data_IF_330491747303
#
_entry.id   IF_330491747303
#
_cell.length_a   1.000
_cell.length_b   1.000
_cell.length_c   1.000
_cell.angle_alpha   90.00
_cell.angle_beta   90.00
_cell.angle_gamma   90.00
#
_symmetry.space_group_name_H-M   'P 1'
#
loop_
_entity.id
_entity.type
_entity.pdbx_description
1 polymer ?
#
# COMPACT_ATOMS: atom_id res chain seq x y z
N UNK A 1 -47.11 20.33 0.53
CA UNK A 1 -46.47 19.72 1.39
C UNK A 1 -45.64 20.42 2.17
N UNK A 2 -45.18 20.20 3.58
CA UNK A 2 -44.57 21.33 4.33
C UNK A 2 -43.09 21.72 3.85
N UNK A 3 -42.94 22.78 3.79
CA UNK A 3 -41.68 23.39 2.89
C UNK A 3 -40.62 22.69 3.66
N UNK A 4 -40.54 22.78 5.12
CA UNK A 4 -39.68 22.07 6.25
C UNK A 4 -39.69 20.96 6.01
N UNK A 5 -40.71 19.68 5.57
CA UNK A 5 -39.99 18.46 5.41
C UNK A 5 -39.18 18.34 4.25
N UNK A 6 -39.74 19.24 2.83
CA UNK A 6 -38.86 19.30 2.00
C UNK A 6 -37.51 19.91 2.05
N UNK A 7 -37.32 20.52 3.11
CA UNK A 7 -35.80 21.24 3.35
C UNK A 7 -35.11 20.24 3.95
N UNK A 8 -35.92 19.63 5.33
CA UNK A 8 -35.14 18.34 5.77
C UNK A 8 -34.68 16.62 4.42
N UNK A 9 -35.85 16.72 3.95
CA UNK A 9 -35.34 15.59 3.01
C UNK A 9 -34.43 16.08 1.95
N UNK A 10 -34.37 17.43 1.34
CA UNK A 10 -32.77 17.49 0.80
C UNK A 10 -31.81 17.64 1.51
N UNK A 11 -31.72 17.85 2.45
CA UNK A 11 -30.49 17.89 3.79
C UNK A 11 -30.42 16.46 3.48
N UNK A 12 -31.08 15.83 4.42
CA UNK A 12 -30.91 14.53 4.68
C UNK A 12 -30.30 13.43 3.45
N UNK A 13 -30.81 13.51 2.24
CA UNK A 13 -30.35 12.94 0.91
C UNK A 13 -29.04 13.08 0.75
N UNK A 14 -28.77 14.02 0.59
CA UNK A 14 -27.94 14.80 0.67
C UNK A 14 -26.40 14.08 1.55
N UNK A 15 -26.65 14.54 3.04
CA UNK A 15 -25.53 13.61 3.89
C UNK A 15 -25.99 12.48 3.98
N UNK A 16 -27.02 11.61 4.05
CA UNK A 16 -26.61 10.04 3.98
C UNK A 16 -26.32 9.64 2.35
N UNK A 17 -25.73 10.78 1.07
CA UNK A 17 -25.37 10.25 0.09
C UNK A 17 -23.68 10.40 0.21
N UNK A 18 -23.38 11.36 1.15
CA UNK A 18 -22.00 11.77 1.49
C UNK A 18 -21.62 10.76 2.35
N UNK A 19 -22.55 10.92 3.24
CA UNK A 19 -21.70 9.46 4.41
C UNK A 19 -21.35 7.88 3.45
N UNK A 20 -22.40 7.61 2.59
CA UNK A 20 -22.61 6.40 1.98
C UNK A 20 -20.96 6.45 1.33
N UNK A 21 -20.56 7.17 0.30
CA UNK A 21 -19.64 7.49 -0.74
C UNK A 21 -18.19 7.57 0.35
N UNK A 22 -18.38 8.25 1.80
CA UNK A 22 -17.14 8.57 2.47
C UNK A 22 -17.25 6.78 2.43
N UNK A 23 -17.94 5.88 3.44
CA UNK A 23 -17.51 4.57 3.77
C UNK A 23 -17.30 3.76 2.58
N UNK A 24 -17.50 3.91 1.35
CA UNK A 24 -17.91 3.57 0.38
C UNK A 24 -15.67 3.84 0.05
N UNK A 25 -15.03 4.67 0.09
CA UNK A 25 -14.01 5.48 -0.18
C UNK A 25 -12.78 4.85 0.84
N UNK A 26 -13.54 4.55 2.19
CA UNK A 26 -12.78 4.08 3.33
C UNK A 26 -12.37 2.51 3.36
N UNK A 27 -13.55 1.87 2.42
CA UNK A 27 -13.73 -0.04 2.99
C UNK A 27 -12.83 0.12 1.39
N UNK A 28 -13.10 0.64 -0.13
CA UNK A 28 -11.87 0.11 -1.11
C UNK A 28 -10.94 0.55 -0.70
N UNK A 29 -10.52 1.50 -0.34
CA UNK A 29 -8.87 2.16 0.43
C UNK A 29 -8.19 1.12 1.59
N UNK A 30 -9.19 0.18 2.30
CA UNK A 30 -9.25 -0.46 3.64
C UNK A 30 -8.32 -1.94 2.68
N UNK A 31 -9.31 -2.27 1.40
CA UNK A 31 -9.57 -3.25 1.14
C UNK A 31 -7.46 -3.31 0.30
N UNK A 32 -7.30 -2.03 -0.19
CA UNK A 32 -6.13 -1.92 -0.90
C UNK A 32 -4.52 -2.04 0.22
N UNK A 33 -5.07 -1.59 1.14
CA UNK A 33 -4.18 -1.09 2.12
C UNK A 33 -3.59 -2.75 2.77
N UNK A 34 -4.59 -3.75 3.09
CA UNK A 34 -4.85 -4.76 3.80
C UNK A 34 -4.38 -5.84 2.73
N UNK A 35 -4.30 -5.68 1.42
CA UNK A 35 -4.09 -6.65 0.61
C UNK A 35 -5.36 -8.06 0.87
N UNK A 36 -6.73 -7.31 1.02
CA UNK A 36 -8.00 -8.08 0.86
C UNK A 36 -8.86 -7.74 -0.20
N UNK A 37 -9.90 -8.56 -0.38
CA UNK A 37 -10.78 -7.82 -1.24
C UNK A 37 -11.55 -7.05 -0.42
N UNK A 38 -12.28 -6.10 -1.21
CA UNK A 38 -13.71 -5.31 -0.74
C UNK A 38 -14.90 -5.52 -0.55
N UNK A 39 -15.08 -5.00 0.79
CA UNK A 39 -16.51 -6.04 1.48
C UNK A 39 -18.04 -5.37 0.50
N UNK A 40 -17.48 -4.27 -0.12
CA UNK A 40 -18.49 -3.25 -0.72
C UNK A 40 -19.32 -3.83 -2.12
N UNK A 41 -20.19 -3.44 -1.54
CA UNK A 41 -21.16 -4.33 -2.97
C UNK A 41 -20.47 -3.81 -4.49
N UNK A 42 -21.08 -4.83 -5.32
CA UNK A 42 -20.64 -4.42 -6.52
C UNK A 42 -21.29 -3.07 -6.87
N UNK A 43 -20.57 -1.99 -7.45
CA UNK A 43 -20.57 -0.61 -8.23
C UNK A 43 -22.52 -0.60 -9.18
N UNK A 44 -22.68 -1.93 -9.67
CA UNK A 44 -23.56 -1.74 -11.16
C UNK A 44 -24.76 -2.64 -9.95
N UNK A 45 -24.78 -2.72 -8.66
CA UNK A 45 -25.91 -3.00 -7.29
C UNK A 45 -26.08 -1.77 -6.85
N UNK A 46 -25.65 -0.38 -6.80
CA UNK A 46 -25.53 0.79 -5.97
C UNK A 46 -26.90 1.68 -5.98
N UNK A 47 -27.69 2.21 -6.23
CA UNK A 47 -28.58 2.83 -6.34
C UNK A 47 -28.71 4.49 -6.08
N UNK A 48 -27.25 4.41 -5.24
CA UNK A 48 -27.06 5.74 -4.72
C UNK A 48 -26.37 6.53 -5.42
N UNK A 49 -26.65 7.46 -5.86
CA UNK A 49 -25.86 8.76 -6.73
C UNK A 49 -24.82 9.22 -6.20
N UNK A 50 -23.51 9.61 -6.88
CA UNK A 50 -23.08 10.61 -6.50
C UNK A 50 -23.07 11.77 -6.14
N UNK A 51 -22.30 12.15 -4.50
CA UNK A 51 -22.85 13.27 -4.32
C UNK A 51 -22.70 14.89 -5.00
N UNK A 52 -23.50 15.50 -4.77
CA UNK A 52 -23.48 16.86 -5.36
C UNK A 52 -22.16 18.01 -5.30
N UNK A 53 -21.15 18.77 -5.91
CA UNK A 53 -20.20 19.10 -5.64
C UNK A 53 -20.97 20.48 -4.84
N UNK A 54 -21.18 20.96 -3.93
CA UNK A 54 -21.54 22.19 -3.64
C UNK A 54 -21.57 22.18 -1.63
N UNK A 55 -20.75 23.43 -1.59
CA UNK A 55 -20.63 23.56 -0.12
C UNK A 55 -21.51 23.45 0.97
N UNK A 56 -21.53 23.33 1.90
CA UNK A 56 -22.55 23.53 3.33
C UNK A 56 -23.33 24.81 3.33
N UNK A 57 -22.31 25.85 3.10
CA UNK A 57 -23.22 27.35 3.04
C UNK A 57 -23.89 27.27 1.88
N UNK A 58 -23.68 26.77 0.75
CA UNK A 58 -24.27 27.52 -0.26
C UNK A 58 -25.59 26.39 -0.37
N UNK A 59 -25.73 24.92 0.38
CA UNK A 59 -26.83 24.27 0.81
C UNK A 59 -27.13 24.84 1.63
N UNK A 60 -26.88 25.14 2.59
CA UNK A 60 -28.20 26.15 3.56
C UNK A 60 -28.88 27.20 3.09
N UNK A 61 -28.09 28.21 2.16
CA UNK A 61 -28.63 29.62 1.43
C UNK A 61 -29.33 29.03 0.32
N UNK A 62 -29.57 27.83 0.18
CA UNK A 62 -30.06 27.55 -1.00
C UNK A 62 -31.65 26.74 -0.48
N UNK A 63 -31.29 25.39 0.86
CA UNK A 63 -32.77 25.66 2.02
C UNK A 63 -33.33 27.00 2.21
N UNK A 64 -32.81 27.58 2.50
CA UNK A 64 -33.55 28.94 2.70
C UNK A 64 -34.20 29.73 1.65
N UNK A 65 -34.19 29.44 0.58
CA UNK A 65 -34.49 30.39 -0.69
C UNK A 65 -36.07 29.52 -0.84
N UNK A 66 -37.03 30.41 -0.74
CA UNK A 66 -38.55 30.00 -1.18
C UNK A 66 -38.40 29.63 -2.81
N UNK A 67 -38.21 30.49 -3.45
CA UNK A 67 -37.75 30.61 -5.02
C UNK A 67 -37.04 29.01 -5.60
N UNK A 68 -35.86 28.77 -4.84
CA UNK A 68 -35.55 27.29 -4.94
C UNK A 68 -36.04 25.97 -4.96
N UNK A 69 -37.14 26.07 -3.81
CA UNK A 69 -37.55 25.35 -2.81
C UNK A 69 -39.05 25.18 -3.62
N UNK A 70 -39.53 25.70 -4.21
CA UNK A 70 -40.67 26.08 -5.34
C UNK A 70 -40.60 25.19 -6.54
N UNK A 71 -39.40 25.23 -6.63
CA UNK A 71 -39.07 24.67 -8.69
C UNK A 71 -37.94 23.85 -8.33
N UNK A 72 -37.62 23.27 -6.82
CA UNK A 72 -36.68 22.06 -6.98
C UNK A 72 -36.98 21.07 -7.75
N UNK A 73 -35.65 20.55 -8.47
CA UNK A 73 -35.46 19.37 -9.60
C UNK A 73 -34.21 18.72 -8.85
N UNK A 74 -33.38 19.32 -8.76
CA UNK A 74 -32.10 19.03 -8.50
C UNK A 74 -31.37 20.00 -7.56
N UNK A 75 -30.13 19.25 -6.95
CA UNK A 75 -29.13 20.48 -6.32
C UNK A 75 -28.18 20.96 -7.34
N UNK A 76 -28.24 22.50 -7.34
CA UNK A 76 -26.79 23.02 -8.16
C UNK A 76 -25.30 22.15 -8.18
N UNK A 77 -24.69 21.85 -9.07
CA UNK A 77 -23.05 21.74 -9.19
C UNK A 77 -22.27 22.87 -9.14
N UNK A 78 -21.22 23.12 -8.42
CA UNK A 78 -20.76 24.28 -8.06
C UNK A 78 -19.27 23.36 -9.37
N UNK A 79 -18.88 24.51 -10.54
CA UNK A 79 -17.67 24.97 -10.85
C UNK A 79 -16.10 25.30 -10.26
N UNK A 80 -16.46 25.32 -8.80
CA UNK A 80 -15.50 25.62 -7.99
C UNK A 80 -15.10 24.38 -7.17
N UNK A 81 -13.73 24.16 -6.20
CA UNK A 81 -13.27 23.39 -5.91
C UNK A 81 -14.48 23.64 -4.24
N UNK A 82 -14.65 22.09 -3.96
CA UNK A 82 -15.34 22.43 -2.44
C UNK A 82 -14.67 21.27 -1.86
N UNK A 83 -14.86 21.00 -0.51
CA UNK A 83 -14.55 20.12 0.01
C UNK A 83 -15.05 19.00 0.11
N UNK A 84 -16.21 18.38 -0.88
CA UNK A 84 -16.54 17.46 -1.53
C UNK A 84 -16.18 17.01 -2.47
N UNK A 85 -15.49 17.66 -3.04
CA UNK A 85 -15.23 18.10 -4.80
C UNK A 85 -13.92 16.70 -4.66
N UNK A 86 -13.43 16.20 -3.66
CA UNK A 86 -12.17 15.26 -3.60
C UNK A 86 -12.97 14.01 -3.04
N UNK A 87 -14.35 13.85 -2.64
CA UNK A 87 -15.35 12.64 -1.97
C UNK A 87 -15.36 12.47 -3.29
N UNK A 88 -16.17 12.71 -4.29
CA UNK A 88 -16.69 12.74 -5.21
C UNK A 88 -15.92 12.03 -6.25
N UNK A 89 -14.57 12.79 -6.87
CA UNK A 89 -13.56 12.06 -7.40
C UNK A 89 -13.06 10.90 -6.87
N UNK A 90 -12.69 11.27 -5.52
CA UNK A 90 -12.32 9.48 -5.05
C UNK A 90 -12.99 8.72 -5.46
N UNK A 91 -14.43 8.85 -5.17
CA UNK A 91 -15.82 7.59 -4.95
C UNK A 91 -15.56 7.51 -6.64
N UNK A 92 -15.86 8.04 -7.97
CA UNK A 92 -15.46 7.72 -9.13
C UNK A 92 -14.40 6.76 -9.26
N UNK A 93 -13.07 6.82 -8.93
CA UNK A 93 -11.88 6.52 -8.71
C UNK A 93 -12.20 4.82 -8.20
N UNK A 94 -12.70 4.78 -7.23
CA UNK A 94 -13.31 3.45 -6.35
C UNK A 94 -13.81 2.61 -6.93
N UNK A 95 -15.09 3.51 -7.83
CA UNK A 95 -16.17 2.18 -8.87
C UNK A 95 -15.02 2.15 -9.90
N UNK A 96 -14.17 2.68 -10.70
CA UNK A 96 -13.50 2.30 -11.36
C UNK A 96 -12.55 1.48 -11.46
N UNK A 97 -11.57 1.63 -9.92
CA UNK A 97 -10.97 0.83 -9.98
C UNK A 97 -10.81 -1.00 -8.73
N UNK A 98 -12.09 -0.66 -8.48
CA UNK A 98 -12.38 -1.89 -7.52
C UNK A 98 -12.07 -3.32 -8.42
N UNK A 99 -12.91 -3.26 -9.44
CA UNK A 99 -12.49 -4.36 -10.59
C UNK A 99 -10.96 -4.73 -11.04
N UNK A 100 -10.68 -3.71 -10.56
CA UNK A 100 -9.01 -3.85 -11.01
C UNK A 100 -7.93 -4.81 -10.02
N UNK A 101 -8.20 -3.67 -9.27
CA UNK A 101 -7.83 -4.83 -7.90
C UNK A 101 -8.30 -5.97 -7.40
N UNK A 102 -9.59 -6.52 -7.24
CA UNK A 102 -9.83 -7.81 -7.06
C UNK A 102 -9.14 -8.72 -7.97
N UNK A 103 -9.15 -8.04 -9.56
CA UNK A 103 -8.40 -8.95 -10.61
C UNK A 103 -6.61 -8.80 -10.29
N UNK A 104 -6.23 -8.05 -9.71
CA UNK A 104 -4.72 -7.89 -9.19
C UNK A 104 -4.48 -8.84 -8.39
N UNK A 105 -5.13 -8.82 -7.00
CA UNK A 105 -5.07 -10.15 -5.85
C UNK A 105 -6.03 -11.62 -6.31
N UNK A 106 -6.79 -11.49 -7.18
CA UNK A 106 -6.96 -13.17 -7.54
C UNK A 106 -5.88 -13.65 -8.01
N UNK A 107 -6.29 -14.93 -7.86
CA UNK A 107 -5.22 -16.14 -8.38
C UNK A 107 -4.99 -16.00 -9.96
N UNK A 108 -5.56 -15.93 -10.26
CA UNK A 108 -5.50 -15.61 -11.89
C UNK A 108 -4.83 -14.44 -12.06
N UNK A 109 -3.69 -13.63 -11.81
CA UNK A 109 -2.78 -12.59 -12.37
C UNK A 109 -3.36 -12.13 -13.66
N UNK A 110 -3.64 -10.46 -13.65
CA UNK A 110 -3.97 -10.05 -14.90
C UNK A 110 -2.55 -10.16 -15.57
N UNK A 111 -3.03 -10.50 -17.12
CA UNK A 111 -1.90 -10.58 -18.61
C UNK A 111 -1.31 -8.81 -18.52
N UNK A 112 -0.18 -8.95 -19.63
CA UNK A 112 -0.40 -7.94 -19.37
C UNK A 112 -0.63 -6.65 -20.14
N UNK A 113 -1.33 -7.65 -21.28
CA UNK A 113 -2.99 -6.63 -21.97
C UNK A 113 -3.45 -5.89 -21.06
N UNK A 114 -4.10 -6.70 -20.12
CA UNK A 114 -5.04 -6.54 -19.25
C UNK A 114 -4.45 -5.43 -18.14
N UNK A 115 -2.91 -5.47 -17.96
CA UNK A 115 -2.38 -4.33 -16.87
C UNK A 115 -2.33 -3.03 -17.80
N UNK A 116 -2.38 -2.97 -19.13
CA UNK A 116 -2.43 -1.71 -20.38
C UNK A 116 -3.50 -1.31 -20.76
N UNK A 117 -5.01 -2.20 -20.05
CA UNK A 117 -5.92 -1.73 -20.24
C UNK A 117 -6.38 -0.97 -19.29
N UNK A 118 -5.90 -1.44 -18.07
CA UNK A 118 -6.13 -0.92 -16.47
C UNK A 118 -5.73 0.47 -16.53
N UNK A 119 -4.40 0.54 -16.92
CA UNK A 119 -3.88 1.77 -16.79
C UNK A 119 -4.17 2.84 -17.83
N UNK A 120 -4.80 2.54 -19.39
CA UNK A 120 -5.30 3.35 -19.85
C UNK A 120 -6.51 3.63 -19.15
N UNK A 121 -7.69 2.79 -18.56
CA UNK A 121 -8.38 3.72 -18.30
C UNK A 121 -8.22 4.80 -16.64
N UNK A 122 -7.28 4.41 -15.96
CA UNK A 122 -6.54 5.37 -15.19
C UNK A 122 -6.61 6.24 -15.63
N UNK A 123 -5.50 6.46 -16.73
CA UNK A 123 -5.06 7.71 -17.51
C UNK A 123 -5.98 8.62 -17.82
N UNK A 124 -7.45 7.69 -18.29
CA UNK A 124 -8.46 8.62 -19.13
C UNK A 124 -9.42 9.36 -18.05
N UNK A 125 -9.13 8.18 -17.20
CA UNK A 125 -9.88 8.96 -15.68
C UNK A 125 -9.13 10.09 -15.21
N UNK A 126 -8.12 9.88 -14.87
CA UNK A 126 -6.90 10.94 -14.80
C UNK A 126 -7.10 12.46 -15.36
N UNK A 127 -7.38 12.67 -17.12
CA UNK A 127 -7.30 13.04 -17.78
C UNK A 127 -8.91 14.13 -17.98
N UNK A 128 -9.36 13.14 -17.05
CA UNK A 128 -11.25 13.41 -17.23
C UNK A 128 -11.22 14.31 -15.69
N UNK A 129 -10.60 14.74 -14.84
CA UNK A 129 -10.58 15.07 -13.68
C UNK A 129 -10.61 16.53 -13.52
N UNK A 130 -11.75 17.19 -12.76
CA UNK A 130 -11.46 18.76 -13.01
C UNK A 130 -10.18 19.37 -12.95
N UNK A 131 -10.14 20.64 -13.70
CA UNK A 131 -9.06 21.38 -13.51
C UNK A 131 -8.12 21.40 -12.18
N UNK A 132 -9.25 21.84 -11.34
CA UNK A 132 -8.47 22.30 -10.15
C UNK A 132 -7.94 21.00 -9.36
N UNK A 133 -7.63 19.55 -10.25
CA UNK A 133 -6.98 19.13 -9.82
C UNK A 133 -5.50 18.05 -10.65
N UNK A 134 -5.62 19.78 -11.70
CA UNK A 134 -4.16 19.00 -12.25
C UNK A 134 -3.23 19.37 -11.71
N UNK A 135 -2.19 18.95 -12.38
CA UNK A 135 -0.62 18.93 -12.08
C UNK A 135 0.47 20.32 -12.05
N UNK A 136 -0.21 21.22 -12.62
CA UNK A 136 0.17 22.61 -12.44
C UNK A 136 -0.37 23.29 -11.44
N UNK A 137 -0.19 22.75 -10.21
CA UNK A 137 -0.07 23.88 -8.63
C UNK A 137 -0.27 25.14 -8.59
N UNK A 138 0.50 25.93 -8.76
CA UNK A 138 0.63 27.77 -9.58
C UNK A 138 -0.75 28.00 -10.15
N UNK A 139 -1.14 27.30 -11.26
CA UNK A 139 -2.45 27.48 -12.48
C UNK A 139 -3.80 27.61 -11.38
N UNK A 140 -3.42 26.65 -10.42
CA UNK A 140 -4.51 26.50 -9.53
C UNK A 140 -4.81 27.86 -8.75
N UNK A 141 -3.50 28.05 -8.03
CA UNK A 141 -3.81 28.77 -6.90
C UNK A 141 -3.86 30.16 -7.76
N UNK A 142 -4.00 30.44 -8.81
CA UNK A 142 -4.36 31.77 -9.89
C UNK A 142 -5.52 31.57 -10.46
N UNK A 143 -5.92 30.57 -10.27
CA UNK A 143 -7.46 30.50 -10.62
C UNK A 143 -8.58 30.58 -9.64
N UNK A 144 -8.66 29.73 -8.97
CA UNK A 144 -9.28 29.32 -7.72
C UNK A 144 -8.90 30.07 -6.51
N UNK A 145 -7.82 30.63 -6.01
CA UNK A 145 -7.39 31.24 -4.64
C UNK A 145 -6.37 32.44 -5.08
N UNK A 146 -7.23 33.07 -5.78
CA UNK A 146 -6.62 34.83 -6.18
C UNK A 146 -5.66 34.69 -6.30
N UNK A 147 -4.29 33.81 -6.96
CA UNK A 147 -2.91 33.85 -6.78
C UNK A 147 -2.45 34.10 -5.56
N UNK A 148 -2.75 33.38 -4.54
CA UNK A 148 -2.22 33.69 -2.89
C UNK A 148 -2.12 32.14 -2.40
N UNK A 149 -1.28 31.52 -1.95
CA UNK A 149 -1.36 30.20 -1.48
C UNK A 149 -1.82 30.09 0.01
N UNK A 150 -1.77 31.63 0.71
CA UNK A 150 -1.89 31.51 2.01
C UNK A 150 -3.69 31.24 2.01
N UNK A 151 -4.45 31.87 0.67
CA UNK A 151 -5.44 31.51 0.50
C UNK A 151 -6.57 29.60 1.04
N UNK A 152 -5.13 29.16 -0.25
CA UNK A 152 -5.62 27.36 -0.42
C UNK A 152 -5.85 26.65 1.31
N UNK A 153 -6.89 25.69 1.68
CA UNK A 153 -7.24 25.42 2.73
C UNK A 153 -6.42 24.44 2.66
N UNK A 154 -6.42 23.87 3.62
CA UNK A 154 -5.75 23.04 4.60
C UNK A 154 -6.49 21.53 3.34
N UNK A 155 -7.56 21.50 3.55
CA UNK A 155 -8.15 20.64 3.19
C UNK A 155 -8.21 20.16 1.45
N UNK A 156 -8.34 21.22 0.80
CA UNK A 156 -7.65 20.87 -0.89
C UNK A 156 -6.45 20.11 -0.47
N UNK A 157 -5.76 20.84 -0.17
CA UNK A 157 -4.34 20.84 -0.33
C UNK A 157 -4.02 19.03 0.11
N UNK A 158 -4.46 18.80 0.74
CA UNK A 158 -4.42 16.92 1.51
C UNK A 158 -5.22 16.75 0.72
N UNK A 159 -6.29 16.48 0.26
CA UNK A 159 -7.53 15.65 -0.24
C UNK A 159 -6.94 15.96 -1.72
N UNK A 160 -6.78 16.74 -2.65
CA UNK A 160 -5.83 16.73 -3.92
C UNK A 160 -4.55 15.61 -3.98
N UNK A 161 -3.88 16.01 -3.11
CA UNK A 161 -2.91 15.40 -3.00
C UNK A 161 -2.65 13.84 -2.98
N UNK A 162 -3.65 13.12 -1.97
CA UNK A 162 -4.54 12.11 -1.39
C UNK A 162 -4.91 11.17 -2.53
N UNK A 163 -5.51 11.95 -3.88
CA UNK A 163 -6.44 11.90 -4.69
C UNK A 163 -5.33 11.18 -6.06
N UNK A 164 -4.25 12.25 -6.44
CA UNK A 164 -3.23 11.47 -6.87
C UNK A 164 -1.81 10.94 -6.73
N UNK A 165 -1.79 10.68 -5.52
CA UNK A 165 -0.49 9.48 -4.55
C UNK A 165 -1.43 8.47 -5.04
N UNK A 166 -2.93 8.36 -4.78
CA UNK A 166 -3.32 6.82 -5.19
C UNK A 166 -3.64 6.57 -6.13
N UNK A 167 -3.68 7.61 -7.39
CA UNK A 167 -3.66 7.15 -8.84
C UNK A 167 -2.55 6.80 -9.13
N UNK A 168 -1.68 7.14 -8.90
CA UNK A 168 0.20 6.59 -9.06
C UNK A 168 0.38 5.50 -8.04
N UNK A 169 0.03 5.19 -6.80
CA UNK A 169 -0.23 4.23 -6.03
C UNK A 169 -0.54 2.61 -6.84
N UNK A 170 -1.72 3.04 -7.59
CA UNK A 170 -2.66 1.60 -8.49
C UNK A 170 -1.75 1.49 -9.45
N UNK A 171 -1.02 3.01 -10.44
CA UNK A 171 0.06 2.59 -11.65
C UNK A 171 0.62 1.33 -10.88
N UNK A 172 1.33 1.25 -9.48
CA UNK A 172 2.80 0.81 -8.90
C UNK A 172 2.01 -0.39 -8.97
N UNK A 173 0.76 -0.43 -8.12
CA UNK A 173 0.36 -1.86 -7.86
C UNK A 173 0.28 -2.98 -9.26
N UNK A 174 -0.66 -2.48 -10.34
CA UNK A 174 -0.47 -3.00 -11.61
C UNK A 174 0.30 -3.60 -12.01
N UNK A 175 1.82 -2.83 -12.05
CA UNK A 175 2.88 -3.33 -12.80
C UNK A 175 4.32 -3.46 -11.84
N UNK A 176 4.03 -3.52 -10.78
CA UNK A 176 4.99 -4.12 -9.75
C UNK A 176 5.38 -5.55 -9.93
N UNK A 177 4.13 -5.97 -10.20
CA UNK A 177 5.17 -7.56 -10.65
C UNK A 177 5.81 -7.76 -11.83
N UNK A 178 5.88 -6.79 -12.81
CA UNK A 178 6.89 -6.67 -13.75
C UNK A 178 8.33 -6.67 -13.34
N UNK A 179 8.64 -5.58 -12.15
CA UNK A 179 9.46 -5.03 -11.53
C UNK A 179 10.08 -6.73 -11.21
N UNK A 180 9.37 -7.24 -10.10
CA UNK A 180 9.75 -8.48 -9.50
C UNK A 180 10.18 -9.40 -10.39
N UNK A 181 9.16 -9.32 -11.42
CA UNK A 181 10.06 -11.04 -12.56
C UNK A 181 11.62 -10.63 -12.95
N UNK A 182 11.61 -9.38 -13.53
CA UNK A 182 12.87 -8.77 -14.01
C UNK A 182 14.15 -9.34 -12.91
N UNK A 183 13.54 -8.78 -11.35
CA UNK A 183 14.67 -8.83 -10.09
C UNK A 183 14.95 -10.42 -9.96
N UNK A 184 14.01 -11.04 -10.25
CA UNK A 184 13.82 -12.89 -10.25
C UNK A 184 14.66 -13.44 -11.44
N UNK A 185 14.57 -12.96 -12.29
CA UNK A 185 15.29 -13.19 -13.75
C UNK A 185 16.89 -13.18 -13.69
N UNK A 186 17.41 -12.29 -13.45
CA UNK A 186 18.06 -11.59 -12.98
C UNK A 186 19.18 -12.54 -11.88
N UNK A 187 18.28 -12.62 -10.81
CA UNK A 187 19.23 -13.32 -9.78
C UNK A 187 19.33 -14.40 -10.02
N UNK A 188 18.49 -15.10 -10.62
CA UNK A 188 18.69 -16.80 -10.61
C UNK A 188 19.34 -17.22 -11.92
N UNK A 189 19.61 -16.34 -13.00
CA UNK A 189 20.14 -16.86 -13.96
C UNK A 189 19.24 -17.55 -15.42
N UNK A 190 18.38 -18.66 -14.69
CA UNK A 190 17.68 -19.44 -15.11
C UNK A 190 16.56 -18.84 -15.50
N UNK A 191 16.25 -18.30 -16.75
CA UNK A 191 14.97 -18.18 -17.20
C UNK A 191 14.01 -19.36 -17.06
N UNK A 192 12.63 -19.15 -16.60
CA UNK A 192 11.64 -20.01 -16.42
C UNK A 192 11.53 -20.96 -17.97
N UNK A 193 12.09 -22.10 -17.81
CA UNK A 193 12.22 -23.17 -19.07
C UNK A 193 10.46 -23.15 -19.80
N UNK A 194 9.57 -22.88 -19.07
CA UNK A 194 7.94 -22.86 -19.92
C UNK A 194 7.55 -21.68 -20.35
N UNK A 195 8.02 -20.40 -20.19
CA UNK A 195 7.74 -19.54 -20.76
C UNK A 195 8.66 -17.99 -20.63
N UNK A 196 9.50 -17.73 -21.82
CA UNK A 196 10.13 -17.04 -22.66
C UNK A 196 10.92 -15.88 -21.72
N UNK A 197 12.10 -15.93 -22.03
CA UNK A 197 12.98 -14.60 -21.77
C UNK A 197 12.54 -13.55 -22.68
N UNK A 198 11.57 -13.62 -23.92
CA UNK A 198 11.41 -13.21 -24.56
C UNK A 198 10.16 -12.14 -23.69
N UNK A 199 9.25 -12.86 -23.73
CA UNK A 199 7.87 -11.79 -23.06
C UNK A 199 8.55 -11.02 -22.16
N UNK A 200 9.43 -11.22 -20.87
CA UNK A 200 10.05 -9.90 -19.46
C UNK A 200 10.96 -9.24 -20.18
N UNK A 201 11.53 -9.32 -21.89
CA UNK A 201 12.45 -8.13 -22.42
C UNK A 201 11.72 -7.37 -23.27
N UNK A 202 10.14 -8.15 -23.86
CA UNK A 202 9.14 -7.37 -24.33
C UNK A 202 9.39 -5.66 -23.89
N UNK A 203 9.44 -4.83 -25.50
CA UNK A 203 9.04 -3.37 -25.14
C UNK A 203 7.92 -2.83 -24.14
N UNK A 204 6.84 -3.73 -24.29
CA UNK A 204 6.06 -3.48 -23.19
C UNK A 204 6.02 -4.35 -21.88
N UNK A 205 6.44 -5.10 -21.52
CA UNK A 205 7.25 -5.10 -20.55
C UNK A 205 8.44 -4.86 -20.24
N UNK A 206 9.13 -3.56 -20.72
CA UNK A 206 9.64 -2.44 -20.58
C UNK A 206 9.40 -1.52 -20.05
N UNK A 207 8.47 -1.02 -20.73
CA UNK A 207 7.09 0.18 -20.69
C UNK A 207 6.31 -0.09 -19.38
N UNK A 208 5.97 -1.43 -19.00
CA UNK A 208 5.09 -1.32 -17.52
C UNK A 208 6.47 -1.55 -16.76
N UNK A 209 7.21 -1.39 -17.05
CA UNK A 209 8.26 -1.00 -15.69
C UNK A 209 8.39 0.14 -15.40
N UNK A 210 8.69 1.07 -16.59
CA UNK A 210 9.04 2.37 -16.93
C UNK A 210 7.69 2.87 -16.12
N UNK A 211 6.26 2.71 -16.23
CA UNK A 211 5.29 2.96 -15.65
C UNK A 211 5.18 2.90 -14.23
N UNK A 212 6.24 2.03 -13.60
CA UNK A 212 5.46 1.15 -11.93
C UNK A 212 7.10 2.62 -11.47
N UNK A 213 8.07 2.92 -12.09
CA UNK A 213 9.20 3.26 -11.42
C UNK A 213 8.65 5.16 -11.86
N UNK A 214 8.33 5.18 -13.11
CA UNK A 214 7.63 6.53 -13.02
C UNK A 214 6.96 7.23 -12.17
N UNK A 215 5.83 6.35 -11.68
CA UNK A 215 5.02 6.79 -10.57
C UNK A 215 5.62 6.48 -9.14
N UNK A 216 6.37 5.83 -8.88
CA UNK A 216 7.12 5.71 -7.80
C UNK A 216 7.81 7.25 -7.29
N UNK A 217 8.71 7.72 -8.40
CA UNK A 217 9.38 9.01 -8.50
C UNK A 217 8.22 9.82 -8.17
N UNK A 218 7.34 9.72 -9.17
CA UNK A 218 6.34 10.86 -8.85
C UNK A 218 6.13 10.97 -8.08
N UNK A 219 5.25 9.90 -6.92
CA UNK A 219 4.71 9.75 -5.57
C UNK A 219 6.12 10.51 -4.49
N UNK A 220 7.55 9.92 -4.75
CA UNK A 220 8.02 10.76 -3.36
C UNK A 220 8.30 11.72 -3.63
N UNK A 221 8.25 12.58 -5.35
CA UNK A 221 8.86 13.85 -5.20
C UNK A 221 7.57 14.57 -4.94
N UNK A 222 5.99 14.41 -5.27
CA UNK A 222 5.00 15.19 -4.64
C UNK A 222 4.63 14.66 -3.46
N UNK A 223 5.24 13.88 -2.35
CA UNK A 223 5.30 14.13 -1.19
C UNK A 223 6.47 14.65 -0.69
N UNK A 224 7.28 14.50 -1.13
CA UNK A 224 8.77 15.76 -0.44
C UNK A 224 8.10 16.95 -0.98
N UNK A 225 7.61 17.70 -1.71
CA UNK A 225 6.90 18.95 -2.24
C UNK A 225 6.16 19.53 -1.33
N UNK A 226 4.86 18.15 -0.67
CA UNK A 226 3.33 18.42 -0.02
C UNK A 226 4.11 18.32 1.52
N UNK A 227 5.29 18.05 1.94
CA UNK A 227 5.95 18.33 3.55
C UNK A 227 7.06 19.36 3.51
N UNK A 228 7.42 20.08 2.35
CA UNK A 228 8.30 21.33 2.52
C UNK A 228 7.12 22.45 2.15
N UNK A 229 6.00 22.24 1.28
CA UNK A 229 5.01 23.32 1.50
C UNK A 229 4.40 23.60 2.61
N UNK A 230 4.19 22.53 3.44
CA UNK A 230 3.68 22.74 4.99
C UNK A 230 4.19 23.54 6.17
N UNK A 231 3.73 24.88 6.43
CA UNK A 231 4.14 25.53 7.63
C UNK A 231 3.89 24.85 8.78
N UNK A 232 2.48 24.32 8.85
CA UNK A 232 2.00 24.07 10.13
C UNK A 232 2.86 22.19 10.66
N UNK A 233 2.53 22.03 11.39
CA UNK A 233 2.92 20.34 12.36
C UNK A 233 1.25 19.47 10.85
N UNK A 234 2.31 18.59 10.71
CA UNK A 234 1.60 17.79 9.92
C UNK A 234 0.58 16.75 10.77
N UNK A 235 -0.65 16.86 10.49
CA UNK A 235 -2.21 16.24 11.36
C UNK A 235 -1.67 14.55 10.77
N UNK A 236 -2.23 14.08 11.90
CA UNK A 236 -2.36 12.45 12.22
C UNK A 236 -2.56 11.98 10.84
N UNK A 237 -3.87 12.41 10.11
CA UNK A 237 -4.45 11.89 8.75
C UNK A 237 -3.42 12.05 7.55
N UNK A 238 -2.75 13.09 7.66
CA UNK A 238 -1.97 13.69 6.57
C UNK A 238 -0.82 12.64 6.91
N UNK A 239 -0.29 12.35 7.77
CA UNK A 239 0.97 12.05 8.49
C UNK A 239 0.72 10.51 7.95
N UNK A 240 -0.08 9.93 8.28
CA UNK A 240 -0.66 8.35 7.66
C UNK A 240 -0.91 8.40 5.95
N UNK A 241 -1.32 9.39 5.47
CA UNK A 241 -1.26 8.75 4.39
C UNK A 241 -0.16 8.94 3.15
N UNK A 242 0.57 10.19 4.43
CA UNK A 242 2.20 10.30 2.96
C UNK A 242 2.91 9.23 3.33
N UNK A 243 2.79 8.32 4.62
CA UNK A 243 3.83 7.73 5.25
C UNK A 243 3.61 6.41 4.39
N UNK A 244 2.19 5.96 4.34
CA UNK A 244 1.61 4.80 3.23
C UNK A 244 1.94 4.62 2.23
N UNK A 245 1.62 5.80 1.11
CA UNK A 245 2.27 5.77 -0.05
C UNK A 245 3.39 6.30 -0.44
N UNK A 246 4.44 6.82 0.32
CA UNK A 246 5.98 7.30 0.38
C UNK A 246 6.35 6.09 0.55
N UNK A 247 6.05 5.16 1.35
CA UNK A 247 6.74 3.82 1.70
C UNK A 247 6.49 3.14 0.35
N UNK A 248 5.39 3.12 -0.18
CA UNK A 248 4.83 1.67 -0.93
C UNK A 248 5.68 2.62 -2.28
N UNK A 249 5.87 3.74 -2.67
CA UNK A 249 6.93 3.86 -3.86
C UNK A 249 8.28 3.67 -3.33
N UNK A 250 9.22 4.01 -2.51
CA UNK A 250 10.55 3.50 -1.80
C UNK A 250 10.72 2.32 -2.21
N UNK A 251 9.85 1.28 -2.21
CA UNK A 251 10.23 0.40 -2.32
C UNK A 251 10.21 -0.49 -3.80
N UNK A 252 10.15 0.61 -4.90
CA UNK A 252 10.12 0.08 -6.16
C UNK A 252 12.06 0.52 -6.47
N UNK A 253 12.32 1.56 -6.32
CA UNK A 253 14.13 2.02 -6.58
C UNK A 253 14.84 0.93 -5.35
N UNK A 254 14.30 0.94 -4.37
CA UNK A 254 15.15 -0.24 -3.20
C UNK A 254 15.26 -1.47 -3.89
N UNK A 255 14.33 -1.44 -4.36
CA UNK A 255 14.18 -3.31 -4.86
C UNK A 255 14.86 -3.43 -6.46
N UNK A 256 14.48 -2.46 -7.17
CA UNK A 256 15.80 -1.93 -8.54
C UNK A 256 16.96 -2.01 -7.84
N UNK A 257 17.40 -1.00 -7.24
CA UNK A 257 18.61 -1.23 -6.41
C UNK A 257 19.43 -2.14 -6.13
N UNK A 258 18.55 -3.05 -5.20
CA UNK A 258 19.01 -4.14 -4.62
C UNK A 258 18.95 -5.92 -5.85
N UNK A 259 18.88 -5.60 -7.17
CA UNK A 259 18.78 -6.31 -8.15
C UNK A 259 19.48 -5.92 -8.95
N UNK A 260 20.27 -4.79 -9.54
CA UNK A 260 21.13 -4.15 -10.46
C UNK A 260 21.87 -3.13 -10.23
N UNK A 261 22.66 -3.33 -8.88
CA UNK A 261 23.05 -2.13 -8.66
C UNK A 261 24.32 -1.57 -9.56
N UNK A 262 24.51 -2.34 -10.77
CA UNK A 262 25.53 -1.89 -12.05
C UNK A 262 24.56 -1.20 -13.12
N UNK A 263 23.66 -0.94 -13.03
CA UNK A 263 22.53 -0.27 -13.62
C UNK A 263 22.87 1.11 -14.09
N UNK A 264 22.67 1.47 -15.69
CA UNK A 264 23.02 3.32 -15.81
C UNK A 264 21.52 3.89 -14.78
N UNK A 265 20.92 3.52 -14.30
CA UNK A 265 19.80 3.78 -13.86
C UNK A 265 19.90 3.90 -12.08
N UNK A 266 21.48 3.39 -11.50
CA UNK A 266 21.72 3.32 -10.55
C UNK A 266 21.38 4.87 -9.66
N UNK A 267 21.92 5.51 -10.12
CA UNK A 267 21.71 7.00 -9.64
C UNK A 267 20.77 7.56 -9.27
N UNK A 268 19.68 7.71 -10.50
CA UNK A 268 18.39 7.78 -10.06
C UNK A 268 17.34 6.82 -9.05
N UNK A 269 17.64 5.68 -9.09
CA UNK A 269 17.14 4.93 -7.65
C UNK A 269 17.73 5.35 -6.69
N UNK A 270 19.48 5.69 -6.58
CA UNK A 270 19.77 6.09 -4.75
C UNK A 270 19.10 7.75 -4.80
N UNK A 271 19.06 8.93 -5.77
CA UNK A 271 17.97 9.45 -5.30
C UNK A 271 17.09 9.55 -4.73
N UNK A 272 15.64 8.76 -5.90
CA UNK A 272 14.46 8.53 -4.87
C UNK A 272 14.83 7.89 -3.43
N UNK A 273 15.61 7.24 -3.18
CA UNK A 273 15.73 5.91 -2.13
C UNK A 273 15.93 7.50 -0.79
N UNK A 274 16.93 8.25 -1.31
CA UNK A 274 17.45 9.49 -0.35
C UNK A 274 16.69 10.39 -0.50
N UNK A 275 15.81 11.07 -1.15
CA UNK A 275 14.15 11.87 -1.07
C UNK A 275 13.37 11.06 -0.46
N UNK A 276 13.62 9.71 -0.73
CA UNK A 276 12.23 9.21 0.50
C UNK A 276 12.58 8.81 1.98
N UNK A 277 14.09 8.57 2.48
CA UNK A 277 14.63 8.47 3.35
C UNK A 277 14.34 10.03 4.26
N UNK A 278 14.41 10.78 3.33
CA UNK A 278 14.47 12.71 4.22
C UNK A 278 13.03 12.37 4.35
N UNK A 279 12.00 12.59 3.23
CA UNK A 279 10.36 12.71 3.47
C UNK A 279 9.96 11.76 5.05
N UNK A 280 11.17 10.60 5.30
CA UNK A 280 10.05 9.86 6.48
C UNK A 280 11.12 10.31 7.15
N UNK A 281 11.84 10.86 7.64
CA UNK A 281 12.63 11.70 8.38
C UNK A 281 11.88 12.90 8.89
N UNK A 282 11.34 13.21 7.93
CA UNK A 282 10.09 14.75 8.38
C UNK A 282 8.83 13.99 8.91
N UNK A 283 8.74 13.36 8.49
CA UNK A 283 7.12 12.86 8.97
C UNK A 283 7.52 11.86 10.46
N UNK A 284 8.88 11.62 11.07
CA UNK A 284 9.41 10.71 11.89
C UNK A 284 9.30 12.24 13.16
N UNK A 285 8.41 13.01 13.21
CA UNK A 285 8.35 13.77 14.19
C UNK A 285 6.74 13.80 14.63
N UNK A 286 6.55 13.30 13.75
CA UNK A 286 4.69 12.79 14.15
C UNK A 286 4.36 11.63 14.09
N UNK A 287 5.78 10.79 13.54
CA UNK A 287 5.05 9.39 12.97
C UNK A 287 6.28 8.35 13.69
N UNK A 288 5.96 8.05 15.06
CA UNK A 288 7.45 7.71 15.40
C UNK A 288 7.92 5.72 14.28
N UNK A 289 6.69 5.38 13.59
CA UNK A 289 7.24 4.50 13.07
C UNK A 289 7.95 4.80 12.18
N UNK A 290 8.29 5.94 11.13
CA UNK A 290 9.14 6.62 9.96
C UNK A 290 10.51 5.85 10.46
N UNK A 291 10.85 6.45 11.90
CA UNK A 291 12.42 5.74 12.41
C UNK A 291 12.33 4.17 11.97
N UNK A 292 11.43 3.54 12.26
CA UNK A 292 11.31 1.91 12.07
C UNK A 292 11.77 1.63 10.59
N UNK A 293 11.13 2.60 9.44
CA UNK A 293 11.10 2.14 8.52
C UNK A 293 12.54 2.63 7.52
N UNK A 294 12.89 3.77 8.05
CA UNK A 294 14.25 4.00 7.81
C UNK A 294 15.08 2.72 8.06
N UNK A 295 15.23 2.49 9.19
CA UNK A 295 16.01 1.58 9.42
C UNK A 295 16.09 0.61 9.06
N UNK A 296 14.43 0.05 8.64
CA UNK A 296 14.31 -1.54 7.79
C UNK A 296 14.73 -1.22 6.39
N UNK A 297 14.90 0.33 5.63
CA UNK A 297 15.70 0.39 4.25
C UNK A 297 17.09 0.21 4.72
N UNK A 298 17.65 0.53 5.24
CA UNK A 298 19.20 1.01 5.57
C UNK A 298 19.19 -0.75 6.41
N UNK A 299 18.19 -2.08 6.28
CA UNK A 299 19.07 -2.84 6.64
C UNK A 299 19.19 -4.13 5.47
N UNK A 300 17.81 -3.47 4.36
CA UNK A 300 17.97 -4.29 3.31
C UNK A 300 19.00 -4.01 2.38
N UNK A 301 19.32 -2.53 2.34
CA UNK A 301 20.65 -1.84 1.42
C UNK A 301 22.07 -2.58 2.40
N UNK A 302 22.21 -2.69 3.06
CA UNK A 302 23.26 -3.35 4.32
C UNK A 302 23.51 -5.05 3.77
N UNK A 303 22.32 -5.58 4.12
CA UNK A 303 22.43 -7.19 3.57
C UNK A 303 22.65 -7.39 2.60
N UNK A 304 22.58 -6.54 1.11
CA UNK A 304 22.31 -6.53 -0.16
C UNK A 304 23.91 -6.47 -0.10
N UNK A 305 23.87 -5.43 0.23
CA UNK A 305 25.79 -5.32 -0.11
C UNK A 305 26.65 -6.04 0.42
N UNK A 306 26.26 -6.59 1.53
CA UNK A 306 26.73 -7.44 1.91
C UNK A 306 26.78 -9.13 1.30
N UNK A 307 25.85 -9.22 0.47
CA UNK A 307 25.95 -10.54 0.12
C UNK A 307 26.83 -10.28 -1.55
N UNK A 308 26.63 -9.45 -1.98
CA UNK A 308 27.28 -8.60 -3.60
C UNK A 308 29.27 -8.87 -2.74
N UNK A 309 29.70 -8.44 -1.80
CA UNK A 309 30.63 -8.51 -0.90
C UNK A 309 31.33 -9.89 -0.75
N UNK A 310 30.49 -10.44 -0.63
CA UNK A 310 30.79 -12.38 -0.34
C UNK A 310 30.65 -13.17 -1.95
N UNK A 311 29.75 -13.11 -3.03
CA UNK A 311 29.77 -13.30 -3.89
C UNK A 311 31.53 -12.93 -4.97
N UNK A 312 31.40 -11.91 -4.67
CA UNK A 312 32.87 -11.12 -5.43
C UNK A 312 34.03 -11.87 -4.85
N UNK A 313 34.11 -11.91 -3.18
CA UNK A 313 35.08 -12.60 -2.83
C UNK A 313 35.38 -14.18 -3.62
N UNK A 314 33.86 -15.09 -3.27
CA UNK A 314 33.91 -16.56 -3.70
C UNK A 314 34.21 -16.75 -5.15
N UNK A 315 33.85 -15.61 -5.93
CA UNK A 315 34.50 -15.36 -7.13
C UNK A 315 35.82 -15.23 -7.95
N UNK A 316 36.79 -14.19 -6.99
CA UNK A 316 37.96 -13.91 -7.19
C UNK A 316 38.78 -15.40 -6.09
N UNK A 317 38.61 -15.99 -5.56
CA UNK A 317 38.71 -17.08 -4.80
C UNK A 317 38.78 -18.35 -5.38
N UNK A 318 37.56 -18.41 -6.30
CA UNK A 318 37.46 -19.38 -7.50
C UNK A 318 38.89 -19.11 -8.52
N UNK A 319 38.57 -17.69 -9.11
CA UNK A 319 39.62 -17.30 -10.22
C UNK A 319 40.78 -17.65 -9.56
N UNK A 320 41.30 -17.41 -8.66
CA UNK A 320 42.67 -17.32 -7.83
C UNK A 320 43.31 -19.04 -7.78
N UNK A 321 41.94 -19.93 -7.56
CA UNK A 321 42.25 -21.57 -7.72
C UNK A 321 42.42 -21.89 -8.95
N UNK A 322 41.95 -21.11 -9.42
CA UNK A 322 41.73 -21.28 -11.25
C UNK A 322 43.13 -20.99 -11.96
N UNK A 323 43.61 -19.95 -11.77
CA UNK A 323 45.15 -19.68 -12.08
C UNK A 323 46.22 -20.08 -11.34
N UNK A 324 46.19 -20.80 -10.46
CA UNK A 324 46.96 -21.62 -9.70
C UNK A 324 47.34 -23.18 -10.56
N UNK A 325 46.30 -23.44 -10.91
CA UNK A 325 46.17 -24.96 -11.97
C UNK A 325 46.74 -25.15 -13.11
N UNK A 326 47.66 -24.21 -13.55
CA UNK A 326 48.33 -24.05 -15.10
C UNK A 326 49.48 -23.55 -14.73
N UNK A 327 50.26 -23.27 -13.67
CA UNK A 327 51.73 -22.59 -13.94
C UNK A 327 52.49 -24.00 -13.01
N UNK A 328 53.21 -24.29 -13.41
CA UNK A 328 54.50 -25.07 -13.09
C UNK A 328 54.35 -26.32 -11.81
N UNK A 329 54.42 -27.50 -12.35
CA UNK A 329 55.20 -28.56 -11.81
C UNK A 329 56.61 -27.83 -11.54
N UNK A 330 57.54 -28.11 -10.23
CA UNK A 330 58.64 -28.35 -10.19
C UNK A 330 58.92 -28.03 -8.37
N UNK A 331 59.08 -28.23 -7.32
CA UNK A 331 60.15 -28.36 -6.49
C UNK A 331 60.12 -27.64 -5.33
N UNK A 332 60.26 -27.64 -3.95
CA UNK A 332 60.42 -27.71 -2.55
C UNK A 332 60.86 -26.42 -2.18
N UNK A 333 59.22 -26.60 -1.10
CA UNK A 333 59.88 -26.41 0.54
C UNK A 333 60.20 -25.76 1.24
N UNK A 334 59.52 -24.68 1.86
CA UNK A 334 59.40 -24.46 3.11
C UNK A 334 58.14 -23.63 3.88
N UNK A 335 58.37 -23.90 5.32
CA UNK A 335 57.42 -24.21 6.12
C UNK A 335 56.60 -22.72 6.24
N UNK A 336 55.54 -22.20 5.96
CA UNK A 336 55.21 -21.04 7.06
C UNK A 336 53.72 -21.59 7.50
N UNK A 337 53.90 -21.64 8.97
CA UNK A 337 52.94 -21.56 10.35
C UNK A 337 51.20 -20.64 9.81
N UNK A 338 50.14 -21.64 9.42
CA UNK A 338 48.89 -21.05 10.14
C UNK A 338 48.55 -20.83 11.42
N UNK A 339 48.10 -19.73 11.68
CA UNK A 339 48.01 -19.33 13.24
C UNK A 339 45.88 -19.62 13.05
N UNK A 340 45.78 -20.61 13.56
CA UNK A 340 44.21 -20.90 13.83
C UNK A 340 43.15 -19.79 14.87
N UNK A 341 43.00 -18.60 14.49
CA UNK A 341 41.95 -17.92 15.08
C UNK A 341 41.01 -17.52 14.22
N UNK A 342 39.90 -17.75 14.35
CA UNK A 342 38.16 -17.22 13.97
C UNK A 342 37.72 -18.92 14.00
N UNK A 343 37.58 -19.44 15.35
CA UNK A 343 36.63 -20.17 15.57
C UNK A 343 35.76 -19.46 16.76
N UNK A 344 35.29 -18.70 16.38
CA UNK A 344 33.91 -18.35 17.40
C UNK A 344 33.26 -17.10 17.10
N UNK A 345 32.35 -17.28 16.57
CA UNK A 345 30.75 -16.67 16.37
C UNK A 345 30.13 -17.74 15.52
N UNK A 346 29.72 -18.80 15.59
CA UNK A 346 28.45 -19.96 15.79
C UNK A 346 28.09 -19.29 17.30
N UNK A 347 26.61 -19.22 17.18
CA UNK A 347 25.73 -19.44 18.41
C UNK A 347 25.37 -18.24 18.94
N UNK A 348 24.55 -16.97 18.56
CA UNK A 348 23.22 -16.79 19.00
C UNK A 348 22.84 -15.59 18.30
N UNK A 349 21.43 -15.77 18.25
CA UNK A 349 20.88 -15.02 17.32
C UNK A 349 19.44 -15.69 16.00
N UNK A 350 19.17 -17.16 16.95
CA UNK A 350 18.42 -17.87 16.23
C UNK A 350 17.02 -16.96 16.54
N UNK A 351 16.54 -16.48 16.19
CA UNK A 351 14.83 -16.01 16.71
C UNK A 351 13.91 -16.53 15.69
N UNK A 352 13.17 -17.55 17.04
CA UNK A 352 12.35 -18.16 16.81
C UNK A 352 10.95 -17.96 16.77
N UNK A 353 10.70 -17.67 15.50
CA UNK A 353 9.12 -17.01 16.11
C UNK A 353 8.29 -17.88 15.34
N UNK A 354 7.79 -19.16 16.14
CA UNK A 354 7.36 -20.24 15.49
C UNK A 354 6.25 -21.16 15.98
N UNK A 355 6.34 -20.59 17.57
CA UNK A 355 5.52 -21.38 18.29
C UNK A 355 4.53 -20.98 19.65
N UNK A 356 4.37 -19.95 19.31
CA UNK A 356 3.41 -19.49 20.50
C UNK A 356 1.85 -18.27 20.47
N UNK A 357 1.01 -19.02 19.53
CA UNK A 357 -0.40 -18.18 19.98
C UNK A 357 -1.39 -19.20 19.14
N UNK A 358 -1.48 -20.55 19.68
CA UNK A 358 -2.43 -21.52 19.67
C UNK A 358 -2.72 -22.00 20.93
N UNK A 359 -3.51 -20.98 21.77
CA UNK A 359 -4.03 -21.33 23.04
C UNK A 359 -4.69 -20.22 23.61
N UNK A 360 -5.69 -19.56 23.26
CA UNK A 360 -6.46 -18.41 23.72
C UNK A 360 -7.62 -17.80 23.26
N UNK A 361 -8.05 -18.74 22.23
CA UNK A 361 -9.72 -18.42 21.35
C UNK A 361 -11.10 -19.56 21.91
N UNK A 362 -10.50 -20.50 22.82
CA UNK A 362 -11.56 -21.47 22.92
C UNK A 362 -11.98 -21.14 24.61
N UNK A 363 -12.00 -20.32 25.40
CA UNK A 363 -12.69 -19.61 26.35
C UNK A 363 -13.78 -18.70 26.35
N UNK A 364 -14.38 -18.42 25.07
CA UNK A 364 -15.03 -16.96 25.17
C UNK A 364 -17.04 -18.17 24.49
N UNK A 365 -16.63 -19.21 24.34
CA UNK A 365 -18.17 -19.72 24.38
C UNK A 365 -18.52 -21.12 24.79
N UNK A 366 -19.16 -21.04 26.19
CA UNK A 366 -19.25 -22.47 26.63
C UNK A 366 -20.67 -22.79 25.91
N UNK A 367 -21.59 -24.00 25.32
CA UNK A 367 -22.19 -24.46 24.66
C UNK A 367 -23.42 -24.93 25.91
N UNK A 368 -24.23 -24.16 26.00
CA UNK A 368 -25.55 -24.30 25.92
C UNK A 368 -26.65 -25.34 25.12
N UNK A 369 -27.12 -26.19 25.35
CA UNK A 369 -28.15 -27.23 25.25
C UNK A 369 -29.55 -26.64 24.04
N UNK A 370 -29.63 -27.66 23.50
CA UNK A 370 -31.12 -28.42 22.79
C UNK A 370 -31.76 -27.13 21.80
N UNK A 371 -32.47 -27.31 21.21
CA UNK A 371 -33.36 -28.51 20.46
C UNK A 371 -33.24 -28.63 19.19
N UNK A 372 -33.67 -30.28 18.97
CA UNK A 372 -33.87 -30.46 17.48
C UNK A 372 -35.49 -30.19 17.26
N UNK A 373 -35.73 -29.92 15.55
CA UNK A 373 -36.71 -30.57 14.58
C UNK A 373 -36.39 -30.77 12.94
N UNK A 374 -36.78 -31.91 13.24
CA UNK A 374 -36.49 -32.98 11.97
C UNK A 374 -37.59 -32.43 10.59
N UNK A 375 -37.22 -32.57 9.66
CA UNK A 375 -38.18 -33.35 8.01
C UNK A 375 -37.27 -33.63 7.22
N UNK A 376 -37.38 -35.08 7.09
CA UNK A 376 -37.32 -36.13 6.02
C UNK A 376 -37.00 -35.50 4.47
N UNK A 377 -36.30 -35.92 3.86
CA UNK A 377 -36.09 -37.22 2.81
C UNK A 377 -36.77 -37.09 1.41
N UNK A 378 -36.27 -37.86 0.42
CA UNK A 378 -35.57 -38.84 0.05
C UNK A 378 -34.04 -38.80 -1.04
N UNK A 379 -33.48 -39.85 -0.21
CA UNK A 379 -32.57 -40.47 -1.51
C UNK A 379 -32.65 -41.18 -2.59
N UNK A 380 -31.42 -41.17 -3.44
CA UNK A 380 -31.36 -41.85 -4.10
C UNK A 380 -30.24 -42.65 -4.71
N UNK A 381 -30.00 -43.70 -4.98
CA UNK A 381 -28.22 -44.88 -4.22
C UNK A 381 -27.57 -44.82 -5.77
N UNK A 382 -26.68 -45.09 -5.58
CA UNK A 382 -25.62 -46.24 -6.14
C UNK A 382 -24.59 -45.72 -7.70
N UNK A 383 -23.66 -46.06 -7.60
CA UNK A 383 -22.53 -46.32 -6.78
C UNK A 383 -21.28 -46.27 -7.49
N UNK A 384 -19.87 -46.45 -6.43
CA UNK A 384 -18.39 -46.37 -7.06
C UNK A 384 -18.31 -47.59 -8.41
N UNK A 385 -16.94 -47.03 -8.75
CA UNK A 385 -15.96 -47.98 -8.32
C UNK A 385 -14.66 -46.93 -8.40
N UNK A 386 -13.58 -48.40 -7.40
CA UNK A 386 -12.33 -47.84 -7.45
C UNK A 386 -11.73 -48.28 -8.74
N UNK A 387 -10.30 -49.12 -8.84
CA UNK A 387 -8.87 -48.22 -7.59
C UNK A 387 -7.95 -47.87 -8.57
N UNK A 388 -6.41 -48.37 -8.29
CA UNK A 388 -5.63 -48.88 -7.09
C UNK A 388 -4.50 -48.30 -6.98
N UNK A 389 -3.93 -48.69 -5.44
CA UNK A 389 -2.87 -48.34 -4.97
C UNK A 389 -1.37 -49.14 -5.75
N UNK A 390 -0.11 -48.35 -5.78
CA UNK A 390 1.43 -48.64 -5.70
C UNK A 390 1.88 -49.32 -6.15
N UNK A 391 2.93 -49.15 -6.85
CA UNK A 391 4.20 -49.99 -5.51
C UNK A 391 5.59 -49.18 -5.65
N UNK A 392 6.55 -49.44 -5.20
CA UNK A 392 7.62 -48.53 -4.26
C UNK A 392 8.93 -49.14 -5.56
N UNK A 393 9.55 -48.52 -5.41
CA UNK A 393 10.93 -49.28 -5.08
C UNK A 393 12.67 -48.23 -5.27
N UNK A 394 13.62 -48.27 -4.21
CA UNK A 394 14.56 -47.01 -3.96
C UNK A 394 15.49 -47.08 -5.18
N UNK A 395 16.32 -45.87 -5.09
CA UNK A 395 18.05 -45.75 -4.87
C UNK A 395 18.52 -44.57 -5.06
N UNK A 396 19.92 -44.35 -4.31
CA UNK A 396 20.13 -43.17 -3.90
C UNK A 396 20.86 -42.99 -4.70
N UNK A 397 21.04 -41.11 -4.70
CA UNK A 397 22.78 -40.28 -4.78
C UNK A 397 22.57 -39.29 -4.09
N UNK A 398 23.66 -38.89 -3.16
CA UNK A 398 23.58 -37.80 -2.61
C UNK A 398 24.44 -36.61 -3.58
N UNK A 399 23.65 -35.50 -3.42
CA UNK A 399 24.24 -33.96 -3.71
C UNK A 399 23.42 -33.46 -2.60
N UNK A 400 23.70 -32.88 -1.47
CA UNK A 400 23.68 -32.03 -1.03
C UNK A 400 23.33 -30.05 -1.71
N UNK A 401 22.10 -30.19 -2.96
CA UNK A 401 21.60 -29.06 -3.05
C UNK A 401 21.70 -28.06 -1.73
N UNK A 402 22.27 -27.15 -2.32
CA UNK A 402 22.01 -25.78 -1.44
C UNK A 402 21.04 -25.16 -1.51
N UNK A 403 20.26 -24.58 -0.55
CA UNK A 403 18.70 -24.29 -0.67
C UNK A 403 18.61 -23.06 -1.42
N UNK A 404 18.22 -23.32 -2.57
CA UNK A 404 17.43 -22.61 -3.31
C UNK A 404 16.77 -21.47 -3.28
N UNK A 405 16.31 -21.14 -2.71
CA UNK A 405 15.11 -19.78 -2.10
C UNK A 405 14.12 -19.44 -3.46
N UNK A 406 13.21 -20.65 -3.14
CA UNK A 406 12.26 -20.52 -4.38
C UNK A 406 11.24 -18.85 -4.57
N UNK A 407 11.47 -18.51 -5.67
CA UNK A 407 10.76 -17.18 -5.95
C UNK A 407 9.63 -17.05 -5.32
N UNK A 408 8.57 -18.10 -4.83
CA UNK A 408 7.42 -18.00 -3.99
C UNK A 408 7.78 -17.76 -2.77
N UNK A 409 9.23 -17.78 -2.24
CA UNK A 409 9.53 -17.46 -0.79
C UNK A 409 10.01 -15.74 -0.65
N UNK A 410 10.65 -15.74 -1.22
CA UNK A 410 10.53 -14.35 -1.59
C UNK A 410 9.71 -13.35 -1.84
N UNK A 411 8.42 -13.46 -2.59
CA UNK A 411 7.67 -12.95 -2.97
C UNK A 411 6.80 -13.18 -1.59
N UNK A 412 6.51 -14.14 -1.23
CA UNK A 412 5.67 -14.32 0.38
C UNK A 412 6.63 -13.86 1.23
N UNK A 413 8.10 -14.02 1.28
CA UNK A 413 8.69 -12.70 2.37
C UNK A 413 8.43 -11.43 2.47
N UNK A 414 8.41 -11.08 0.94
CA UNK A 414 8.14 -9.72 0.53
C UNK A 414 6.49 -9.38 1.04
N UNK A 415 5.99 -10.08 0.37
CA UNK A 415 4.62 -9.70 0.67
C UNK A 415 3.74 -9.79 2.37
N UNK A 416 4.58 -11.01 2.98
CA UNK A 416 4.77 -11.44 4.32
C UNK A 416 5.12 -10.02 5.24
N UNK A 417 6.18 -9.79 4.69
CA UNK A 417 7.15 -7.73 4.90
C UNK A 417 6.23 -7.05 4.88
N UNK A 418 5.40 -6.36 4.18
CA UNK A 418 4.67 -5.66 3.42
C UNK A 418 3.26 -5.91 4.27
N UNK A 419 2.54 -6.99 4.87
CA UNK A 419 1.58 -7.40 5.32
C UNK A 419 1.86 -6.83 7.03
N UNK A 420 3.24 -7.33 7.58
CA UNK A 420 3.70 -7.01 8.62
C UNK A 420 3.93 -5.33 8.67
N UNK A 421 4.11 -4.71 8.11
CA UNK A 421 4.76 -3.46 8.08
C UNK A 421 3.49 -2.60 7.96
N UNK A 422 2.26 -2.60 7.09
CA UNK A 422 0.51 -2.23 6.96
C UNK A 422 0.16 -2.70 8.12
N UNK A 423 0.37 -3.94 8.79
CA UNK A 423 0.08 -4.16 10.33
C UNK A 423 0.47 -3.42 11.68
N UNK A 424 1.93 -3.00 10.91
CA UNK A 424 2.53 -2.21 12.14
C UNK A 424 2.39 -0.87 12.22
N UNK A 425 1.80 -0.32 10.51
CA UNK A 425 1.47 1.60 10.34
C UNK A 425 -0.02 1.54 10.71
N UNK A 426 -1.04 0.35 10.31
CA UNK A 426 -2.42 0.85 11.04
C UNK A 426 -2.37 0.32 12.17
N UNK A 427 -1.96 -0.40 12.71
CA UNK A 427 -2.26 -0.43 14.33
C UNK A 427 -1.76 0.93 14.86
N UNK A 428 -0.82 1.29 14.56
CA UNK A 428 -0.12 2.87 14.67
C UNK A 428 -1.34 4.12 14.70
N UNK A 429 -1.44 3.65 13.80
CA UNK A 429 -3.21 4.33 13.10
C UNK A 429 -4.30 4.23 13.61
N UNK A 430 -4.49 2.82 13.96
CA UNK A 430 -6.44 2.47 14.85
C UNK A 430 -5.96 2.88 16.60
N UNK A 431 -4.58 2.81 16.86
CA UNK A 431 -4.09 3.44 18.49
C UNK A 431 -4.31 4.84 18.44
N UNK A 432 -4.13 5.73 17.40
CA UNK A 432 -4.44 7.31 17.52
C UNK A 432 -4.99 7.67 16.96
N UNK A 433 -5.87 7.06 16.37
CA UNK A 433 -7.39 7.12 16.58
C UNK A 433 -8.52 7.33 17.78
N UNK A 434 -8.20 6.96 18.72
CA UNK A 434 -8.76 6.95 19.73
C UNK A 434 -8.67 8.35 20.91
N UNK A 435 -9.07 9.37 20.43
CA UNK A 435 -8.90 10.61 21.08
C UNK A 435 -9.49 10.23 22.60
N UNK A 436 -9.07 10.60 23.67
CA UNK A 436 -9.61 10.20 25.28
C UNK A 436 -10.61 11.70 25.09
N UNK A 437 -12.05 10.78 24.94
CA UNK A 437 -13.53 11.68 25.65
C UNK A 437 -13.23 12.40 27.02
N UNK A 438 -12.77 13.89 27.34
CA UNK A 438 -12.89 14.06 28.34
C UNK A 438 -14.33 15.18 28.18
N UNK A 439 -15.34 14.11 28.56
CA UNK A 439 -16.76 14.88 28.85
C UNK A 439 -16.58 15.05 30.33
N UNK A 440 -16.26 16.72 30.76
CA UNK A 440 -16.65 17.12 31.93
C UNK A 440 -17.33 18.72 31.79
N UNK A 441 -18.94 18.74 31.91
CA UNK A 441 -19.56 19.34 31.61
C UNK A 441 -21.02 19.63 32.58
N UNK A 442 -20.82 19.19 34.03
CA UNK A 442 -21.72 20.21 34.75
C UNK A 442 -22.30 19.49 36.32
N UNK A 443 -22.53 20.18 36.66
CA UNK A 443 -23.20 20.29 38.50
C UNK A 443 -22.99 21.18 39.46
N UNK A 444 -23.49 22.41 39.11
CA UNK A 444 -23.60 23.60 40.25
C UNK A 444 -24.51 23.09 41.56
N UNK A 445 -24.06 23.02 42.75
CA UNK A 445 -24.74 22.96 43.84
C UNK A 445 -24.44 23.96 45.06
N UNK A 446 -25.34 25.30 45.52
CA UNK A 446 -24.76 26.18 46.48
C UNK A 446 -24.50 25.85 47.97
N UNK A 447 -23.85 26.47 48.45
CA UNK A 447 -24.21 26.79 49.59
C UNK A 447 -22.77 27.48 50.52
N UNK A 448 -23.34 28.48 51.57
CA UNK A 448 -22.63 29.44 51.96
C UNK A 448 -22.38 29.63 53.42
N UNK A 449 -20.81 30.07 53.92
CA UNK A 449 -20.66 30.26 55.67
C UNK A 449 -19.57 29.81 55.88
N UNK A 450 -18.23 31.19 56.02
CA UNK A 450 -17.63 31.57 57.29
C UNK A 450 -16.42 30.86 58.06
N UNK A 451 -15.73 31.61 58.30
CA UNK A 451 -14.80 31.47 58.97
C UNK A 451 -13.26 31.18 58.83
N UNK A 452 -12.18 31.82 58.64
CA UNK A 452 -11.29 31.91 59.69
C UNK A 452 -10.58 31.12 60.61
N UNK A 453 -8.77 31.02 60.14
CA UNK A 453 -7.53 31.55 60.56
C UNK A 453 -6.26 30.79 60.68
N UNK A 454 -5.40 31.21 60.70
CA UNK A 454 -4.78 32.14 59.94
C UNK A 454 -3.29 32.02 59.09
#
# INVERSE_FOLDING_TARGET
KNIDDLKSFIYDQEIKCRIWWCLYIFDAGAAITFGRPSHIPNPENIDVKLPTNISDEKLDALLNDSTFLSSYEKLPESDEPTIYSALIEQAKMSILTDPFYEKIISQKRPSLAECHMMHKKLQDFQSSLPDYFNNDFPQIVKKYFNDDLSTVPEWFTLSRSRLLWRISNLQILIFRPYIWQKIVLISTGKGSKNSSKESTLSEDSKNARRVCLNAATKTIESIMEYLNASSTPINALSSWYTTYFLFQAILIPLSCQCSNPKSKHNRDWWSDIIKGKRALAMLATSNSACFKLIQLIDDILRRHNAMLKLNNFELNDLIRTSTDTDMSNTIIGQKRTVNPLMKQISDDMIFDFGTAKRKQYNSLFSPSSRSSSTSSLPKVFNPKPEPPKSPLSNFSSGYKSIPTISPSLMEKKFNNDCKNISHLSLNSALTMSAVPSDSSLNGTTTNSTSKTAP
#
